data_IF_867195396521
#
_entry.id   IF_867195396521
#
_cell.length_a   1.000
_cell.length_b   1.000
_cell.length_c   1.000
_cell.angle_alpha   90.00
_cell.angle_beta   90.00
_cell.angle_gamma   90.00
#
_symmetry.space_group_name_H-M   'P 1'
#
loop_
_entity.id
_entity.type
_entity.pdbx_description
1 polymer ?
#
# COMPACT_ATOMS: atom_id res chain seq x y z
N UNK A 1 -0.60 33.97 45.37
CA UNK A 1 -0.47 32.66 44.36
C UNK A 1 -1.15 31.60 44.80
N UNK A 2 -2.03 30.99 43.71
CA UNK A 2 -2.52 29.66 43.83
C UNK A 2 -1.29 28.68 43.70
N UNK A 3 -1.51 27.48 44.79
CA UNK A 3 -0.19 26.80 44.43
C UNK A 3 -0.60 25.74 43.13
N UNK A 4 0.41 25.12 42.46
CA UNK A 4 0.42 24.66 41.53
C UNK A 4 0.75 23.06 41.86
N UNK A 5 0.15 22.44 42.37
CA UNK A 5 0.37 21.03 42.55
C UNK A 5 -0.89 20.36 43.25
N UNK A 6 -1.51 20.36 43.36
CA UNK A 6 -3.18 19.16 43.23
C UNK A 6 -2.98 18.10 41.92
N UNK A 7 -1.95 17.48 42.36
CA UNK A 7 -2.40 16.08 41.49
C UNK A 7 -3.61 15.26 41.53
N UNK A 8 -4.55 15.50 41.35
CA UNK A 8 -5.44 14.35 41.87
C UNK A 8 -5.13 13.06 41.66
N UNK A 9 -5.73 12.86 42.93
CA UNK A 9 -5.61 12.05 43.46
C UNK A 9 -6.18 10.54 42.86
N UNK A 10 -5.55 9.39 42.08
CA UNK A 10 -6.54 8.24 41.57
C UNK A 10 -6.88 7.56 42.51
N UNK A 11 -7.62 6.74 42.81
CA UNK A 11 -8.06 5.47 43.74
C UNK A 11 -8.35 4.30 43.03
N UNK A 12 -7.48 3.20 42.73
CA UNK A 12 -7.62 1.77 41.97
C UNK A 12 -8.50 1.05 43.28
N UNK A 13 -9.02 0.36 42.46
CA UNK A 13 -9.90 -1.07 43.62
C UNK A 13 -8.47 -2.73 42.89
N UNK A 14 -8.53 -3.58 42.89
CA UNK A 14 -8.09 -4.19 42.27
C UNK A 14 -7.93 -4.67 41.41
N UNK A 15 -9.42 -4.37 40.66
CA UNK A 15 -9.32 -4.43 38.97
C UNK A 15 -9.78 -2.96 38.83
N UNK A 16 -9.27 -2.89 37.41
CA UNK A 16 -9.93 -1.25 36.92
C UNK A 16 -9.88 -1.14 35.32
N UNK A 17 -10.99 -0.18 35.00
CA UNK A 17 -11.15 -0.50 33.37
C UNK A 17 -9.97 0.71 33.60
N UNK A 18 -9.13 0.55 31.86
CA UNK A 18 -8.17 1.05 31.39
C UNK A 18 -8.54 1.01 29.94
N UNK A 19 -7.56 2.51 29.29
CA UNK A 19 -7.43 2.10 27.54
C UNK A 19 -5.83 2.39 27.59
N UNK A 20 -5.81 1.35 26.02
CA UNK A 20 -4.22 1.53 25.94
C UNK A 20 -4.84 1.97 24.50
N UNK A 21 -4.50 3.63 24.16
CA UNK A 21 -4.60 4.18 23.07
C UNK A 21 -3.67 3.87 22.19
N UNK A 22 -2.55 4.12 22.29
CA UNK A 22 -1.02 3.95 21.16
C UNK A 22 -1.71 2.37 20.28
N UNK A 23 -1.92 1.08 20.99
CA UNK A 23 -2.70 0.22 20.68
C UNK A 23 -3.76 -0.35 20.03
N UNK A 24 -4.46 1.18 20.14
CA UNK A 24 -5.81 1.24 19.28
C UNK A 24 -6.85 0.42 20.44
N UNK A 25 -6.65 0.46 21.93
CA UNK A 25 -7.43 -0.46 22.92
C UNK A 25 -8.27 0.02 23.78
N UNK A 26 -9.91 0.42 23.19
CA UNK A 26 -10.13 1.71 24.01
C UNK A 26 -10.99 1.12 25.07
N UNK A 27 -10.89 -0.29 25.36
CA UNK A 27 -11.40 -0.31 26.78
C UNK A 27 -11.09 -1.75 27.13
N UNK A 28 -10.18 -1.63 28.00
CA UNK A 28 -9.67 -3.26 28.83
C UNK A 28 -10.14 -3.16 29.92
N UNK A 29 -10.07 -5.04 30.87
CA UNK A 29 -10.11 -4.76 32.82
C UNK A 29 -8.73 -5.14 32.80
N UNK A 30 -7.84 -4.32 33.53
CA UNK A 30 -6.80 -4.29 33.98
C UNK A 30 -6.57 -5.29 35.62
N UNK A 31 -6.04 -6.12 36.20
CA UNK A 31 -5.97 -6.44 37.40
C UNK A 31 -4.57 -5.56 37.99
N UNK A 32 -4.68 -5.04 39.10
CA UNK A 32 -3.62 -4.18 39.67
C UNK A 32 -2.91 -5.79 40.56
N UNK A 33 -1.60 -5.41 40.25
CA UNK A 33 -0.96 -6.36 40.72
C UNK A 33 0.45 -5.54 41.22
N UNK A 34 0.21 -5.59 42.32
CA UNK A 34 1.84 -4.76 43.29
C UNK A 34 2.85 -5.76 43.71
N UNK A 35 2.70 -7.01 43.08
CA UNK A 35 3.65 -7.70 43.21
C UNK A 35 4.57 -7.92 41.82
N UNK A 36 3.78 -7.83 40.79
CA UNK A 36 4.48 -7.60 39.62
C UNK A 36 5.01 -6.29 39.79
N UNK A 37 6.75 -7.15 39.16
CA UNK A 37 7.59 -5.70 38.91
C UNK A 37 6.51 -4.55 37.28
N UNK A 38 6.49 -5.15 36.07
CA UNK A 38 6.10 -5.06 35.06
C UNK A 38 5.17 -4.89 34.72
N UNK A 39 4.16 -4.30 34.20
CA UNK A 39 3.07 -4.45 33.95
C UNK A 39 3.11 -6.08 32.35
N UNK A 40 1.43 -6.64 32.12
CA UNK A 40 1.78 -7.78 31.69
C UNK A 40 0.34 -7.48 30.88
N UNK A 41 0.60 -7.53 29.04
CA UNK A 41 -0.49 -7.85 28.22
C UNK A 41 -0.79 -8.93 27.75
N UNK A 42 -2.08 -9.63 27.43
CA UNK A 42 -2.27 -10.52 26.47
C UNK A 42 -2.18 -10.29 25.34
N UNK A 43 -1.25 -11.17 24.90
CA UNK A 43 0.11 -11.42 23.39
C UNK A 43 -0.25 -12.77 22.86
N UNK A 44 -0.99 -12.32 21.19
CA UNK A 44 -0.67 -13.75 20.69
C UNK A 44 0.03 -13.43 19.30
N UNK A 45 0.78 -14.66 18.59
CA UNK A 45 1.03 -14.36 17.14
C UNK A 45 2.02 -13.22 17.31
N UNK A 46 3.12 -13.74 18.37
CA UNK A 46 3.95 -12.32 18.38
C UNK A 46 5.10 -12.62 17.58
N UNK A 47 5.26 -11.87 16.51
CA UNK A 47 6.66 -11.98 15.35
C UNK A 47 7.21 -10.30 15.57
N UNK A 48 8.74 -10.37 15.58
CA UNK A 48 9.79 -9.10 15.47
C UNK A 48 9.89 -9.06 14.03
N UNK A 49 9.86 -7.48 13.92
CA UNK A 49 10.31 -7.11 12.11
C UNK A 49 11.24 -5.78 12.44
N UNK A 50 11.65 -5.57 11.27
CA UNK A 50 12.40 -3.99 11.33
C UNK A 50 13.98 -4.30 11.68
N UNK A 51 14.53 -3.35 11.26
CA UNK A 51 16.15 -3.12 11.19
C UNK A 51 16.22 -3.60 12.61
N UNK A 52 17.57 -4.28 12.84
CA UNK A 52 18.46 -4.22 14.42
C UNK A 52 18.35 -3.20 15.27
N UNK A 53 18.72 -1.65 14.35
CA UNK A 53 18.99 -0.59 15.18
C UNK A 53 17.53 -0.12 15.50
N UNK A 54 16.26 -0.54 14.59
CA UNK A 54 14.46 0.12 15.51
C UNK A 54 14.01 -1.59 15.67
N UNK A 55 13.84 -1.87 16.28
CA UNK A 55 13.64 -3.58 16.33
C UNK A 55 11.73 -2.62 16.54
N UNK A 56 11.08 -3.92 16.09
CA UNK A 56 9.49 -3.51 16.05
C UNK A 56 9.04 -4.66 16.47
N UNK A 57 7.66 -5.41 17.53
CA UNK A 57 7.01 -6.51 17.32
C UNK A 57 5.94 -6.10 16.72
N UNK A 58 4.61 -7.43 16.58
CA UNK A 58 3.52 -7.20 15.88
C UNK A 58 3.37 -8.24 16.65
N UNK A 59 1.63 -8.04 16.69
CA UNK A 59 1.12 -9.38 17.90
C UNK A 59 -0.52 -9.07 17.61
N UNK A 60 -1.11 -9.61 17.91
CA UNK A 60 -2.59 -10.00 18.37
C UNK A 60 -3.24 -9.99 19.45
N UNK A 61 -4.38 -9.50 19.85
CA UNK A 61 -5.13 -9.77 21.26
C UNK A 61 -6.27 -9.73 21.20
N UNK A 62 -6.93 -10.76 22.12
CA UNK A 62 -8.74 -10.83 22.20
C UNK A 62 -8.72 -9.86 23.63
N UNK A 63 -9.73 -8.78 23.37
CA UNK A 63 -9.47 -7.67 24.74
C UNK A 63 -10.56 -8.32 25.59
N UNK A 64 -11.37 -9.02 25.53
CA UNK A 64 -12.17 -9.55 25.74
C UNK A 64 -11.92 -10.98 26.33
N UNK A 65 -12.43 -11.01 27.69
CA UNK A 65 -12.10 -12.92 28.27
C UNK A 65 -13.05 -13.66 27.61
N UNK A 66 -13.00 -14.82 26.98
CA UNK A 66 -13.49 -15.32 26.47
C UNK A 66 -14.32 -15.22 24.77
N UNK A 67 -13.85 -14.00 24.67
CA UNK A 67 -14.19 -14.17 23.25
C UNK A 67 -12.92 -13.94 22.25
N UNK A 68 -13.08 -14.69 21.46
CA UNK A 68 -12.17 -14.60 20.69
C UNK A 68 -12.13 -14.45 18.63
N UNK A 69 -13.33 -14.50 18.77
CA UNK A 69 -14.18 -13.92 17.80
C UNK A 69 -13.51 -12.31 17.48
N UNK A 70 -13.11 -11.02 18.79
CA UNK A 70 -12.84 -10.20 18.23
C UNK A 70 -11.01 -9.92 18.40
N UNK A 71 -10.56 -9.36 17.17
CA UNK A 71 -9.30 -9.58 16.88
C UNK A 71 -8.79 -8.23 16.60
N UNK A 72 -7.85 -7.91 17.48
CA UNK A 72 -6.76 -6.47 17.47
C UNK A 72 -5.21 -6.86 17.23
N UNK A 73 -5.20 -6.27 15.86
CA UNK A 73 -4.06 -6.51 15.48
C UNK A 73 -3.01 -5.54 16.27
N UNK A 74 -2.26 -5.35 16.53
CA UNK A 74 -0.82 -4.35 17.19
C UNK A 74 0.39 -4.30 16.92
N UNK A 75 0.98 -3.64 17.47
CA UNK A 75 2.40 -3.35 16.78
C UNK A 75 3.52 -2.03 17.24
N UNK A 76 4.63 -2.21 18.07
CA UNK A 76 5.12 -1.46 18.67
C UNK A 76 6.42 -1.44 18.49
N UNK A 77 7.16 -0.71 18.54
CA UNK A 77 8.91 -1.03 18.83
C UNK A 77 9.22 -1.22 20.26
N UNK A 78 10.27 -2.27 20.39
CA UNK A 78 10.61 -3.00 21.30
C UNK A 78 11.63 -2.25 21.76
N UNK A 79 11.53 -1.96 22.76
CA UNK A 79 12.02 -0.98 24.02
C UNK A 79 13.15 -2.26 24.88
N UNK A 80 12.79 -3.13 25.28
CA UNK A 80 13.62 -3.95 25.77
C UNK A 80 13.08 -5.63 25.97
N UNK A 81 14.08 -6.48 26.37
CA UNK A 81 13.47 -8.09 26.42
C UNK A 81 13.93 -8.34 27.81
N UNK A 82 13.16 -9.01 28.60
CA UNK A 82 13.35 -9.20 29.97
C UNK A 82 12.95 -11.04 30.08
N UNK A 83 13.77 -11.80 31.11
CA UNK A 83 13.20 -12.83 31.93
C UNK A 83 12.40 -12.32 33.08
N UNK A 84 10.86 -12.68 33.04
CA UNK A 84 9.87 -13.11 33.59
C UNK A 84 9.71 -14.14 34.09
N UNK A 85 9.53 -14.39 35.41
CA UNK A 85 8.90 -15.37 36.19
C UNK A 85 7.86 -15.23 36.77
N UNK A 86 6.94 -16.40 36.22
CA UNK A 86 5.72 -16.43 36.53
C UNK A 86 5.34 -17.03 38.26
N UNK A 87 4.37 -16.68 38.81
CA UNK A 87 3.60 -17.15 40.03
C UNK A 87 3.70 -18.63 40.27
N UNK A 88 3.82 -19.46 38.92
CA UNK A 88 4.14 -20.90 39.07
C UNK A 88 5.45 -21.34 38.59
N UNK A 89 6.40 -20.15 38.83
CA UNK A 89 7.78 -20.36 39.00
C UNK A 89 8.18 -20.93 37.37
N UNK A 90 7.85 -20.96 36.31
CA UNK A 90 8.23 -20.91 34.96
C UNK A 90 8.74 -19.41 34.59
N UNK A 91 9.52 -19.48 33.84
CA UNK A 91 10.74 -18.17 32.85
C UNK A 91 10.58 -18.29 31.73
N UNK A 92 10.18 -17.31 31.30
CA UNK A 92 9.82 -16.67 29.84
C UNK A 92 10.77 -15.47 29.48
N UNK A 93 11.20 -15.54 28.16
CA UNK A 93 11.94 -13.97 28.02
C UNK A 93 10.90 -13.35 26.99
N UNK A 94 10.51 -12.26 27.81
CA UNK A 94 9.11 -11.27 26.85
C UNK A 94 9.56 -9.99 26.35
N UNK A 95 9.00 -10.02 25.41
CA UNK A 95 9.21 -8.45 24.69
C UNK A 95 8.50 -7.04 25.24
N UNK A 96 9.37 -6.59 25.78
CA UNK A 96 8.97 -4.56 26.60
C UNK A 96 8.39 -4.33 25.17
N UNK A 97 7.11 -3.14 25.58
CA UNK A 97 7.13 -2.53 24.39
C UNK A 97 6.42 -1.16 25.94
N UNK A 98 6.81 -0.20 24.79
CA UNK A 98 6.15 1.33 25.72
C UNK A 98 4.90 1.27 24.78
N UNK A 99 3.50 2.04 25.84
CA UNK A 99 2.69 2.52 25.68
C UNK A 99 2.02 3.38 26.70
N UNK A 100 0.85 4.84 26.18
CA UNK A 100 0.49 5.43 27.43
C UNK A 100 -0.66 4.47 27.74
N UNK A 101 -1.10 4.59 28.79
CA UNK A 101 -2.18 4.32 29.85
C UNK A 101 -2.81 5.31 29.99
N UNK A 102 -4.51 5.38 29.78
CA UNK A 102 -5.36 6.38 29.58
C UNK A 102 -6.18 5.79 30.35
N UNK A 103 -6.73 6.73 31.87
CA UNK A 103 -7.66 6.26 33.40
C UNK A 103 -8.32 7.61 33.37
N UNK A 104 -9.57 7.82 33.26
CA UNK A 104 -10.49 9.02 33.64
C UNK A 104 -9.57 10.20 33.18
N UNK A 105 -9.37 10.23 32.23
CA UNK A 105 -8.76 11.36 31.64
C UNK A 105 -7.42 12.05 31.57
N UNK A 106 -6.61 11.40 32.78
CA UNK A 106 -5.40 11.29 32.72
C UNK A 106 -4.40 10.12 31.48
N UNK A 107 -2.94 10.80 31.18
CA UNK A 107 -2.53 9.80 30.11
C UNK A 107 -1.05 9.65 30.69
N UNK A 108 -0.37 8.65 31.15
CA UNK A 108 1.08 8.32 30.92
C UNK A 108 1.72 7.40 30.28
N UNK A 109 3.28 6.83 30.23
CA UNK A 109 3.76 6.09 29.53
C UNK A 109 3.72 4.74 30.30
N UNK A 110 3.63 3.49 30.00
CA UNK A 110 3.75 2.43 30.79
C UNK A 110 4.85 1.03 29.81
N UNK A 111 5.38 0.61 30.97
CA UNK A 111 6.50 -0.62 30.22
C UNK A 111 5.47 -1.94 30.16
N UNK A 112 5.09 -2.23 28.75
CA UNK A 112 4.10 -3.45 29.65
C UNK A 112 5.00 -4.82 28.18
N UNK A 113 5.12 -5.83 29.44
CA UNK A 113 5.74 -7.11 28.55
C UNK A 113 4.32 -7.81 27.80
N UNK A 114 4.95 -8.34 26.73
CA UNK A 114 4.04 -9.11 25.46
C UNK A 114 4.13 -10.78 26.35
N UNK A 115 2.86 -11.65 26.70
CA UNK A 115 2.74 -13.07 26.58
C UNK A 115 1.45 -13.36 26.34
N UNK A 116 1.47 -14.67 26.56
CA UNK A 116 0.01 -15.72 25.63
C UNK A 116 -0.75 -15.74 27.34
N UNK A 117 -1.99 -14.84 27.62
CA UNK A 117 -2.56 -15.02 29.04
C UNK A 117 -4.21 -15.30 28.06
N UNK A 118 -4.12 -16.23 26.92
CA UNK A 118 -5.67 -16.85 26.86
C UNK A 118 -6.12 -17.46 28.21
N UNK A 119 -5.55 -18.31 28.50
CA UNK A 119 -6.16 -19.33 29.72
C UNK A 119 -6.58 -18.81 30.78
N UNK A 120 -6.06 -17.01 31.22
CA UNK A 120 -6.33 -16.11 32.23
C UNK A 120 -7.37 -15.37 31.77
N UNK A 121 -8.52 -15.05 33.06
CA UNK A 121 -9.40 -14.49 33.07
C UNK A 121 -9.34 -13.01 33.16
N UNK A 122 -7.96 -12.53 33.46
CA UNK A 122 -7.11 -11.24 33.23
C UNK A 122 -6.56 -10.81 31.98
N UNK A 123 -6.95 -9.60 30.96
CA UNK A 123 -5.82 -10.25 29.68
C UNK A 123 -4.58 -9.04 29.71
N UNK A 124 -5.15 -8.29 31.00
CA UNK A 124 -4.08 -7.53 31.85
C UNK A 124 -3.42 -7.28 33.34
N UNK A 125 -1.84 -7.62 33.03
CA UNK A 125 -1.86 -6.80 35.01
C UNK A 125 -0.98 -5.64 35.05
N UNK A 126 -1.27 -4.67 35.62
CA UNK A 126 -0.95 -3.60 35.98
C UNK A 126 0.19 -3.84 36.99
N UNK A 127 1.30 -3.92 36.86
CA UNK A 127 2.55 -3.92 37.44
C UNK A 127 3.36 -2.67 38.14
N UNK A 128 3.63 -3.02 39.76
CA UNK A 128 3.72 -1.79 40.26
C UNK A 128 4.89 -1.02 39.74
N UNK A 129 5.09 -0.95 38.67
CA UNK A 129 6.16 0.56 37.61
C UNK A 129 5.29 1.38 36.66
N UNK A 130 3.86 1.04 36.42
CA UNK A 130 3.01 1.26 36.24
C UNK A 130 2.20 2.76 37.38
N UNK A 131 2.51 2.18 37.96
CA UNK A 131 1.65 2.68 39.41
C UNK A 131 2.56 4.49 39.41
N UNK A 132 1.60 5.98 39.59
CA UNK A 132 2.57 6.97 40.06
C UNK A 132 2.21 6.73 41.93
N UNK A 133 2.68 7.75 41.90
CA UNK A 133 2.86 8.63 43.88
C UNK A 133 1.39 8.62 43.60
N UNK A 134 0.56 9.35 43.26
CA UNK A 134 -0.58 10.02 43.12
C UNK A 134 -2.00 9.04 43.10
N UNK A 135 -1.35 7.58 42.74
CA UNK A 135 -2.52 6.54 42.87
C UNK A 135 -2.48 5.55 43.98
N UNK A 136 -3.60 6.01 44.76
CA UNK A 136 -4.14 4.86 46.13
C UNK A 136 -4.40 3.69 45.51
N UNK A 137 -4.19 2.26 46.47
CA UNK A 137 -4.91 0.88 45.79
C UNK A 137 -5.63 0.77 47.06
N UNK A 138 -7.41 0.48 46.52
CA UNK A 138 -8.22 0.16 47.79
C UNK A 138 -8.47 -1.61 47.21
N UNK A 139 -7.77 -2.53 48.37
CA UNK A 139 -7.70 -4.05 47.85
C UNK A 139 -9.18 -5.07 47.91
N UNK A 140 -10.04 -3.94 48.22
CA UNK A 140 -11.53 -4.42 48.40
C UNK A 140 -12.20 -3.89 47.04
N UNK A 141 -12.15 -3.25 46.88
CA UNK A 141 -12.76 -2.44 46.05
C UNK A 141 -12.53 -3.03 44.46
N UNK A 142 -13.17 -2.47 43.25
CA UNK A 142 -13.33 -2.45 41.91
C UNK A 142 -13.57 -1.28 41.26
N UNK A 143 -13.23 -1.06 39.87
CA UNK A 143 -13.51 -0.23 39.13
C UNK A 143 -14.14 1.70 40.36
N UNK A 144 -13.23 1.67 40.69
CA UNK A 144 -13.10 2.74 41.25
C UNK A 144 -12.87 4.17 40.55
N UNK A 145 -12.22 3.67 39.17
CA UNK A 145 -12.24 4.74 37.97
C UNK A 145 -13.69 4.52 37.12
N UNK A 146 -13.89 5.46 36.35
CA UNK A 146 -15.35 5.65 35.43
C UNK A 146 -15.22 4.06 34.73
N UNK A 147 -16.05 3.40 34.97
CA UNK A 147 -16.52 2.33 34.04
C UNK A 147 -16.62 2.56 32.22
N UNK A 148 -15.40 1.77 31.53
CA UNK A 148 -15.61 1.68 30.38
C UNK A 148 -16.21 0.57 29.94
N UNK A 149 -17.00 0.42 28.68
CA UNK A 149 -17.92 -0.90 28.12
C UNK A 149 -17.14 -1.19 26.85
N UNK A 150 -17.04 -2.67 26.81
CA UNK A 150 -16.89 -3.66 25.51
C UNK A 150 -17.66 -3.11 24.25
N UNK A 151 -18.94 -2.81 24.39
CA UNK A 151 -19.89 -2.57 23.58
C UNK A 151 -18.99 -1.23 22.21
N UNK A 152 -17.69 -0.77 22.83
CA UNK A 152 -16.94 0.52 22.01
C UNK A 152 -16.33 -0.72 20.72
N UNK A 153 -16.26 -2.06 21.19
CA UNK A 153 -15.65 -2.39 20.04
C UNK A 153 -16.66 -3.60 18.84
N UNK A 154 -17.91 -2.91 19.44
CA UNK A 154 -19.13 -3.32 18.16
C UNK A 154 -19.56 -2.34 17.41
N UNK A 155 -19.00 -1.13 17.96
CA UNK A 155 -19.61 0.43 16.37
C UNK A 155 -18.57 0.16 15.26
N UNK A 156 -19.35 0.91 14.40
CA UNK A 156 -19.33 1.21 13.20
C UNK A 156 -17.41 1.78 12.95
N UNK A 157 -17.55 2.45 14.10
CA UNK A 157 -15.45 3.34 13.91
C UNK A 157 -15.11 1.79 14.26
N UNK A 158 -15.18 0.64 15.02
CA UNK A 158 -14.06 -0.18 15.30
C UNK A 158 -13.91 -1.06 14.27
N UNK A 159 -15.38 -1.60 13.45
CA UNK A 159 -15.03 -2.44 12.37
C UNK A 159 -14.56 -2.02 10.83
N UNK A 160 -14.43 -0.69 11.14
CA UNK A 160 -14.46 -0.19 9.86
C UNK A 160 -12.86 0.71 9.86
N UNK A 161 -12.47 1.31 10.64
CA UNK A 161 -10.71 1.67 11.43
C UNK A 161 -10.31 0.73 11.39
N UNK A 162 -8.50 1.21 10.02
CA UNK A 162 -7.77 0.01 10.07
C UNK A 162 -7.32 0.73 11.78
N UNK A 163 -6.61 -0.56 12.60
CA UNK A 163 -6.02 0.09 13.72
C UNK A 163 -4.73 0.69 13.53
N UNK A 164 -4.21 1.67 13.82
CA UNK A 164 -3.10 2.42 13.89
C UNK A 164 -1.74 1.63 14.52
N UNK A 165 -0.99 1.19 13.17
CA UNK A 165 -0.21 -0.04 13.48
C UNK A 165 1.24 0.26 12.57
N UNK A 166 2.53 -0.23 13.03
CA UNK A 166 3.44 -0.08 11.85
C UNK A 166 3.23 -1.51 11.01
N UNK A 167 3.16 -1.09 9.30
CA UNK A 167 2.91 -2.00 8.59
C UNK A 167 4.67 -2.36 8.49
N UNK A 168 4.56 -4.21 7.84
CA UNK A 168 6.22 -4.39 7.34
C UNK A 168 5.35 -4.44 5.50
N UNK A 169 6.16 -3.43 4.72
CA UNK A 169 6.14 -3.39 3.39
C UNK A 169 7.26 -3.17 2.75
N UNK A 170 6.81 -3.90 1.67
CA UNK A 170 8.28 -4.65 0.78
C UNK A 170 7.93 -3.79 -0.88
N UNK A 171 8.90 -3.07 -1.11
CA UNK A 171 8.75 -2.50 -2.57
C UNK A 171 9.81 -3.14 -3.32
N UNK A 172 9.28 -3.77 -4.53
CA UNK A 172 9.67 -4.74 -5.51
C UNK A 172 10.03 -4.05 -6.63
N UNK A 173 11.17 -3.29 -6.44
CA UNK A 173 12.02 -2.96 -7.53
C UNK A 173 13.46 -3.65 -7.85
N UNK A 174 14.26 -3.61 -8.91
CA UNK A 174 15.66 -3.65 -9.21
C UNK A 174 16.66 -2.23 -9.20
N UNK A 175 15.65 -0.85 -9.49
CA UNK A 175 16.69 0.38 -9.28
C UNK A 175 16.16 1.17 -8.09
N UNK A 176 17.73 1.53 -7.85
CA UNK A 176 17.53 2.96 -6.71
C UNK A 176 17.12 4.16 -7.11
N UNK A 177 16.03 4.88 -7.90
CA UNK A 177 16.00 5.95 -7.93
C UNK A 177 15.13 6.72 -6.61
N UNK A 178 14.65 8.23 -7.68
CA UNK A 178 14.24 9.05 -6.78
C UNK A 178 12.80 8.15 -6.10
N UNK A 179 11.99 7.88 -7.23
CA UNK A 179 10.52 7.46 -7.01
C UNK A 179 10.59 5.37 -5.52
N UNK A 180 11.45 4.89 -5.41
CA UNK A 180 11.80 4.34 -4.74
C UNK A 180 12.25 4.83 -3.41
N UNK A 181 13.40 5.34 -3.27
CA UNK A 181 13.88 6.07 -2.15
C UNK A 181 12.63 6.88 -1.50
N UNK A 182 12.11 7.42 -2.28
CA UNK A 182 10.95 8.26 -1.40
C UNK A 182 9.39 7.90 -0.92
N UNK A 183 9.34 6.47 -1.69
CA UNK A 183 8.59 5.57 -1.01
C UNK A 183 8.90 5.04 0.44
N UNK A 184 10.61 4.67 0.22
CA UNK A 184 10.98 4.11 1.58
C UNK A 184 10.78 4.85 2.78
N UNK A 185 11.11 6.40 2.73
CA UNK A 185 11.12 7.13 3.34
C UNK A 185 10.02 8.18 4.05
N UNK A 186 9.20 8.16 2.99
CA UNK A 186 8.05 8.02 3.19
C UNK A 186 7.16 7.21 4.42
N UNK A 187 7.52 6.05 4.12
CA UNK A 187 6.85 4.69 4.65
C UNK A 187 7.89 4.53 6.05
N UNK A 188 8.89 5.03 6.35
CA UNK A 188 9.57 4.96 7.51
C UNK A 188 9.16 5.77 8.03
N UNK A 189 9.07 7.46 7.71
CA UNK A 189 8.58 9.08 8.33
C UNK A 189 7.19 8.79 9.41
N UNK A 190 6.67 7.52 8.28
CA UNK A 190 4.96 7.18 9.33
C UNK A 190 5.15 6.22 10.18
N UNK A 191 6.22 5.63 10.54
CA UNK A 191 6.67 4.64 11.73
C UNK A 191 6.69 3.23 10.71
N UNK A 192 6.46 2.90 9.82
CA UNK A 192 6.19 1.48 8.84
C UNK A 192 8.00 0.72 9.26
N UNK A 193 7.81 -0.31 8.83
CA UNK A 193 9.70 -0.72 8.21
C UNK A 193 9.14 -1.49 6.37
N UNK A 194 9.69 -0.79 5.76
CA UNK A 194 10.06 -0.52 4.22
C UNK A 194 11.52 -1.09 3.79
N UNK A 195 11.43 -2.65 3.44
CA UNK A 195 12.19 -3.39 2.92
C UNK A 195 12.22 -3.07 0.87
N UNK A 196 13.47 -2.82 0.62
CA UNK A 196 13.26 -3.01 -1.05
C UNK A 196 13.51 -4.19 -1.31
N UNK A 197 13.12 -4.80 -2.05
CA UNK A 197 13.17 -6.40 -2.67
C UNK A 197 13.52 -6.55 -4.29
N UNK A 198 14.63 -6.71 -4.60
CA UNK A 198 15.22 -7.14 -5.78
C UNK A 198 13.92 -7.66 -6.82
N UNK A 199 13.06 -7.79 -7.59
CA UNK A 199 12.03 -8.28 -8.07
C UNK A 199 12.52 -10.11 -8.66
N UNK A 200 14.23 -9.83 -9.55
CA UNK A 200 14.33 -10.59 -10.43
C UNK A 200 15.60 -11.47 -9.54
N UNK A 201 15.91 -11.34 -8.20
CA UNK A 201 16.57 -12.47 -6.96
C UNK A 201 15.41 -12.82 -6.35
N UNK A 202 14.14 -12.82 -6.33
CA UNK A 202 12.91 -13.23 -5.95
C UNK A 202 12.90 -14.79 -6.62
N UNK A 203 12.54 -16.05 -5.93
CA UNK A 203 11.90 -17.18 -6.53
C UNK A 203 11.17 -17.55 -5.35
N UNK A 204 9.98 -18.92 -6.30
CA UNK A 204 9.19 -18.94 -5.05
C UNK A 204 9.19 -20.44 -5.66
N UNK A 205 8.10 -20.98 -4.05
CA UNK A 205 8.05 -22.40 -3.74
C UNK A 205 6.36 -22.45 -4.43
N UNK A 206 5.59 -23.01 -5.32
CA UNK A 206 4.59 -23.10 -6.00
C UNK A 206 3.98 -24.57 -5.33
N UNK A 207 3.10 -24.58 -3.93
CA UNK A 207 2.62 -26.06 -3.83
C UNK A 207 0.83 -25.72 -3.37
N UNK A 208 0.43 -26.41 -3.17
CA UNK A 208 -1.29 -25.98 -2.47
C UNK A 208 -1.33 -25.27 -1.00
N UNK A 209 -0.35 -25.94 -0.17
CA UNK A 209 -0.56 -25.72 1.11
C UNK A 209 0.45 -24.76 1.56
N UNK A 210 1.45 -24.40 1.26
CA UNK A 210 2.23 -23.49 1.68
C UNK A 210 2.97 -22.49 0.45
N UNK A 211 2.13 -22.10 -0.40
CA UNK A 211 3.14 -20.99 -1.02
C UNK A 211 3.87 -19.85 -0.79
N UNK A 212 5.57 -19.87 -1.34
CA UNK A 212 6.14 -19.00 -0.61
C UNK A 212 6.93 -18.15 -1.49
N UNK A 213 7.56 -17.17 -1.38
CA UNK A 213 8.67 -16.24 -2.23
C UNK A 213 9.63 -16.35 -1.00
N UNK A 214 11.17 -16.51 -1.84
CA UNK A 214 12.38 -16.53 -1.62
C UNK A 214 13.08 -15.71 -1.88
N UNK A 215 13.77 -14.99 -1.13
CA UNK A 215 15.56 -14.48 -1.88
C UNK A 215 16.56 -14.66 -1.00
N UNK A 216 17.62 -15.24 -1.99
CA UNK A 216 18.85 -15.11 -1.15
C UNK A 216 18.95 -16.16 -0.33
N UNK A 217 18.39 -17.55 -0.61
CA UNK A 217 18.69 -18.68 -0.09
C UNK A 217 17.31 -18.35 1.14
N UNK A 218 17.00 -17.89 1.33
CA UNK A 218 15.85 -18.20 2.56
C UNK A 218 14.22 -17.28 2.25
N UNK A 219 13.29 -17.78 2.71
CA UNK A 219 11.98 -17.54 3.24
C UNK A 219 11.92 -16.29 2.82
N UNK A 220 11.12 -15.46 2.14
CA UNK A 220 10.46 -13.83 2.58
C UNK A 220 10.06 -14.31 3.62
N UNK A 221 10.26 -13.11 4.80
CA UNK A 221 8.78 -13.02 5.54
C UNK A 221 7.15 -12.13 5.41
N UNK A 222 6.80 -12.33 6.43
CA UNK A 222 5.25 -11.95 6.45
C UNK A 222 5.18 -10.26 6.10
N UNK A 223 4.96 -9.80 4.81
CA UNK A 223 4.49 -8.74 4.23
C UNK A 223 3.39 -8.38 4.34
N UNK A 224 2.75 -7.14 4.81
CA UNK A 224 1.70 -6.38 5.22
C UNK A 224 1.27 -5.81 4.14
N UNK A 225 2.12 -5.32 2.98
CA UNK A 225 1.87 -4.58 1.53
C UNK A 225 2.97 -5.30 1.18
N UNK A 226 2.33 -5.50 -0.36
CA UNK A 226 3.53 -4.77 -1.84
C UNK A 226 3.72 -3.79 -2.23
N UNK A 227 4.51 -3.15 -2.75
CA UNK A 227 4.40 -1.90 -3.78
C UNK A 227 5.23 -2.49 -4.93
N UNK A 228 4.67 -2.65 -5.76
CA UNK A 228 5.38 -2.95 -7.11
C UNK A 228 5.64 -1.88 -8.47
N UNK A 229 7.33 -2.05 -8.56
CA UNK A 229 7.65 -1.10 -9.03
C UNK A 229 8.43 -1.36 -10.90
N UNK A 230 7.29 -2.62 -11.00
CA UNK A 230 7.88 -3.74 -11.88
C UNK A 230 8.38 -2.90 -13.45
N UNK A 231 9.68 -3.15 -13.74
CA UNK A 231 9.86 -2.61 -15.04
C UNK A 231 9.36 -3.53 -16.25
N UNK A 232 9.20 -2.85 -17.34
CA UNK A 232 8.98 -3.34 -18.67
C UNK A 232 9.55 -4.61 -19.15
N UNK A 233 10.99 -4.20 -18.90
CA UNK A 233 11.84 -6.05 -19.10
C UNK A 233 11.63 -6.97 -18.66
N UNK A 234 10.91 -6.73 -17.31
CA UNK A 234 10.59 -7.72 -16.62
C UNK A 234 8.94 -8.27 -16.12
N UNK A 235 8.17 -7.86 -17.34
CA UNK A 235 6.80 -7.70 -16.25
C UNK A 235 6.32 -8.87 -16.22
N UNK A 236 6.68 -10.15 -17.25
CA UNK A 236 6.08 -11.58 -16.80
C UNK A 236 6.51 -12.31 -15.36
N UNK A 237 8.32 -12.16 -15.26
CA UNK A 237 8.60 -12.45 -14.00
C UNK A 237 7.64 -11.62 -12.47
N UNK A 238 8.37 -10.30 -13.25
CA UNK A 238 7.31 -9.39 -12.09
C UNK A 238 6.34 -9.88 -11.50
N UNK A 239 5.52 -9.95 -12.46
CA UNK A 239 3.90 -9.90 -11.99
C UNK A 239 3.88 -11.35 -11.61
N UNK A 240 4.36 -12.43 -11.52
CA UNK A 240 4.52 -13.68 -11.54
C UNK A 240 5.03 -14.04 -9.65
N UNK A 241 5.34 -12.80 -9.74
CA UNK A 241 6.23 -12.52 -8.20
C UNK A 241 4.93 -11.98 -7.23
N UNK A 242 4.35 -10.79 -7.90
CA UNK A 242 3.25 -10.30 -7.35
C UNK A 242 2.42 -11.24 -7.86
N UNK A 243 1.72 -11.87 -8.03
CA UNK A 243 0.93 -13.03 -8.11
C UNK A 243 1.32 -13.66 -7.08
N UNK A 244 2.31 -14.16 -6.60
CA UNK A 244 2.63 -15.10 -5.58
C UNK A 244 2.15 -14.11 -4.11
N UNK A 245 2.58 -12.97 -4.30
CA UNK A 245 2.10 -12.32 -3.07
C UNK A 245 0.44 -12.36 -2.62
N UNK A 246 0.02 -12.21 -3.49
CA UNK A 246 -1.46 -12.12 -3.88
C UNK A 246 -1.72 -13.55 -3.35
N UNK A 247 -1.13 -14.47 -3.85
CA UNK A 247 -1.79 -16.14 -3.34
C UNK A 247 -1.82 -16.13 -1.68
N UNK A 248 -0.48 -15.64 -1.13
CA UNK A 248 -0.23 -15.73 0.37
C UNK A 248 -1.16 -14.98 0.61
N UNK A 249 -2.12 -13.62 0.14
CA UNK A 249 -2.72 -13.06 0.67
C UNK A 249 -2.67 -11.88 1.72
N UNK A 250 -1.07 -11.33 1.02
CA UNK A 250 -0.25 -9.34 1.10
C UNK A 250 -0.98 -9.18 -0.02
N UNK A 251 -1.41 -7.81 0.78
CA UNK A 251 -1.96 -6.35 -0.11
C UNK A 251 -0.94 -6.26 -1.57
N UNK A 252 -0.80 -6.00 -2.92
CA UNK A 252 -0.29 -5.43 -3.45
C UNK A 252 -1.29 -4.34 -4.07
N UNK A 253 -0.67 -3.36 -4.21
CA UNK A 253 -0.89 -1.99 -4.13
C UNK A 253 -1.43 -1.62 -5.81
N UNK A 254 -0.48 -2.78 -6.73
CA UNK A 254 -1.18 -2.83 -8.18
C UNK A 254 -1.29 -4.06 -8.12
N UNK A 255 -2.32 -4.48 -8.06
CA UNK A 255 -2.17 -6.60 -8.60
C UNK A 255 -1.77 -6.57 -10.13
N UNK A 256 -0.86 -8.02 -10.08
CA UNK A 256 -0.49 -8.28 -10.48
C UNK A 256 -1.51 -8.24 -12.62
N UNK A 257 -2.35 -8.41 -12.28
CA UNK A 257 -3.48 -8.63 -13.47
C UNK A 257 -3.46 -7.03 -13.78
N UNK A 258 -3.53 -6.08 -12.96
CA UNK A 258 -3.40 -4.94 -13.38
C UNK A 258 -1.98 -3.96 -14.46
N UNK A 259 -1.46 -4.87 -13.26
CA UNK A 259 0.27 -4.53 -14.32
C UNK A 259 0.14 -5.06 -15.47
N UNK A 260 -0.24 -6.24 -15.53
CA UNK A 260 -0.33 -7.39 -17.33
C UNK A 260 -0.95 -6.46 -18.14
N UNK A 261 -2.43 -5.96 -17.47
CA UNK A 261 -3.20 -5.12 -18.53
C UNK A 261 -2.54 -4.03 -19.15
N UNK A 262 -2.28 -3.35 -18.05
CA UNK A 262 -1.68 -1.75 -18.45
C UNK A 262 -0.29 -1.70 -19.46
N UNK A 263 0.46 -3.21 -19.60
CA UNK A 263 2.03 -3.17 -20.30
C UNK A 263 1.50 -3.85 -21.26
N UNK A 264 0.36 -4.65 -22.13
CA UNK A 264 0.22 -5.12 -23.33
C UNK A 264 -0.45 -4.06 -23.95
N UNK A 265 0.25 -3.42 -24.86
CA UNK A 265 -0.92 -1.75 -25.67
C UNK A 265 -1.90 -2.73 -26.08
N UNK A 266 -2.45 -3.97 -26.95
CA UNK A 266 -3.62 -4.44 -27.67
C UNK A 266 -4.65 -4.37 -26.64
N UNK A 267 -4.28 -5.28 -25.36
CA UNK A 267 -5.06 -5.69 -24.29
C UNK A 267 -5.75 -4.64 -24.15
N UNK A 268 -4.57 -3.55 -23.61
CA UNK A 268 -5.09 -1.71 -22.60
C UNK A 268 -5.88 -0.91 -23.53
N UNK A 269 -6.08 -1.61 -24.78
CA UNK A 269 -7.12 -0.51 -25.74
C UNK A 269 -8.65 -1.55 -26.04
N UNK A 270 -8.53 -2.64 -25.77
CA UNK A 270 -9.46 -3.64 -25.64
C UNK A 270 -10.08 -3.44 -23.79
N UNK A 271 -9.62 -3.36 -23.13
CA UNK A 271 -10.08 -2.93 -21.82
C UNK A 271 -10.25 -1.70 -21.38
N UNK A 272 -9.88 -0.69 -21.92
CA UNK A 272 -10.62 0.56 -22.51
C UNK A 272 -12.08 0.58 -23.33
N UNK A 273 -12.15 0.04 -24.29
CA UNK A 273 -13.33 -0.07 -25.42
C UNK A 273 -14.06 -0.56 -24.60
N UNK A 274 -13.78 -2.20 -23.78
CA UNK A 274 -14.93 -2.37 -23.14
C UNK A 274 -15.66 -1.62 -21.88
N UNK A 275 -14.57 -0.46 -21.27
CA UNK A 275 -15.24 0.43 -20.37
C UNK A 275 -15.98 1.84 -20.89
N UNK A 276 -15.71 1.89 -22.23
CA UNK A 276 -16.21 3.05 -22.66
C UNK A 276 -15.49 4.27 -22.53
N UNK A 277 -14.24 3.85 -22.29
CA UNK A 277 -13.05 5.12 -21.85
C UNK A 277 -12.76 5.68 -23.18
N UNK A 278 -12.47 7.28 -23.65
CA UNK A 278 -12.38 7.66 -24.70
C UNK A 278 -10.83 7.61 -24.87
N UNK A 279 -10.54 6.96 -26.05
CA UNK A 279 -8.98 7.02 -26.54
C UNK A 279 -8.87 7.11 -27.72
N UNK A 280 -7.85 7.40 -28.46
CA UNK A 280 -7.55 8.21 -30.03
C UNK A 280 -8.28 6.81 -31.12
N UNK A 281 -8.92 6.88 -31.53
CA UNK A 281 -8.91 5.92 -32.74
C UNK A 281 -8.05 4.91 -33.33
N UNK A 282 -8.25 3.63 -33.11
CA UNK A 282 -6.78 2.54 -33.32
C UNK A 282 -7.32 1.55 -33.95
N UNK A 283 -6.30 1.19 -34.72
CA UNK A 283 -6.64 -0.29 -35.63
C UNK A 283 -5.36 -1.11 -35.19
N UNK A 284 -5.61 -2.20 -35.27
CA UNK A 284 -4.68 -3.22 -34.91
C UNK A 284 -4.28 -3.95 -35.65
N UNK A 285 -3.16 -4.26 -36.13
CA UNK A 285 -2.76 -5.12 -36.87
C UNK A 285 -1.44 -5.84 -36.86
N UNK A 286 -1.00 -7.42 -37.13
CA UNK A 286 -0.07 -8.24 -37.53
C UNK A 286 0.66 -8.20 -38.49
N UNK A 287 -0.38 -8.95 -39.85
CA UNK A 287 0.05 -8.93 -41.30
C UNK A 287 -0.50 -8.87 -42.29
N UNK A 288 -1.74 -7.63 -42.20
CA UNK A 288 -2.59 -7.58 -43.31
C UNK A 288 -2.47 -7.61 -44.53
N UNK A 289 -2.86 -8.09 -45.07
CA UNK A 289 -2.66 -8.06 -47.20
C UNK A 289 -3.52 -6.42 -47.53
N UNK A 290 -4.34 -5.74 -46.40
CA UNK A 290 -4.75 -4.78 -47.28
C UNK A 290 -4.22 -3.50 -46.27
N UNK A 291 -3.41 -3.06 -46.39
CA UNK A 291 -2.83 -1.80 -45.92
C UNK A 291 -4.07 -0.44 -45.61
N UNK A 292 -4.26 -0.61 -47.07
CA UNK A 292 -5.20 1.02 -47.29
C UNK A 292 -6.43 0.77 -46.97
N UNK A 293 -7.38 -0.21 -46.63
CA UNK A 293 -8.36 -0.84 -45.67
C UNK A 293 -7.73 -0.45 -43.63
N UNK A 294 -7.06 -0.70 -43.40
CA UNK A 294 -6.48 -1.07 -42.55
C UNK A 294 -6.43 0.70 -42.24
N UNK A 295 -6.02 1.66 -42.72
CA UNK A 295 -5.66 3.06 -42.24
C UNK A 295 -7.10 3.71 -42.72
N UNK A 296 -7.82 3.33 -43.28
CA UNK A 296 -9.01 3.88 -43.67
C UNK A 296 -10.01 3.48 -42.68
N UNK A 297 -10.12 1.94 -41.24
CA UNK A 297 -10.71 2.36 -40.50
C UNK A 297 -9.98 3.18 -39.48
N UNK A 298 -8.97 4.26 -39.34
CA UNK A 298 -8.56 4.83 -38.08
C UNK A 298 -9.03 6.12 -38.69
N UNK A 299 -8.88 6.61 -40.36
CA UNK A 299 -9.07 7.96 -40.36
C UNK A 299 -8.41 8.49 -41.72
N UNK A 300 -8.04 9.56 -41.69
CA UNK A 300 -7.72 10.35 -42.58
C UNK A 300 -6.21 10.44 -42.20
N UNK A 301 -5.13 10.66 -42.96
CA UNK A 301 -3.68 11.15 -42.46
C UNK A 301 -3.97 12.62 -41.82
N UNK A 302 -2.92 13.06 -41.15
CA UNK A 302 -2.05 12.24 -40.66
C UNK A 302 -2.67 11.22 -39.24
N UNK A 303 -1.83 9.92 -39.17
CA UNK A 303 -1.73 8.90 -38.31
C UNK A 303 -0.54 8.74 -37.77
N UNK A 304 -0.65 7.98 -36.32
CA UNK A 304 0.46 7.81 -35.72
C UNK A 304 0.38 5.95 -36.03
N UNK A 305 1.86 5.70 -36.29
CA UNK A 305 1.94 4.24 -36.64
C UNK A 305 3.23 3.49 -34.79
N UNK A 306 2.64 2.43 -34.69
CA UNK A 306 3.15 2.59 -33.50
C UNK A 306 3.73 0.65 -33.24
N UNK A 307 4.74 0.43 -33.00
CA UNK A 307 5.03 -0.43 -32.50
C UNK A 307 4.74 -1.64 -30.93
N UNK A 308 4.30 -2.64 -31.52
CA UNK A 308 3.89 -3.06 -30.04
C UNK A 308 5.24 -3.23 -28.90
N UNK A 309 6.53 -4.18 -29.55
CA UNK A 309 7.59 -4.38 -29.02
C UNK A 309 9.04 -3.04 -28.17
N UNK A 310 8.10 -1.51 -28.57
CA UNK A 310 9.02 -0.66 -28.06
C UNK A 310 8.54 -0.14 -26.79
N UNK A 311 9.56 0.51 -26.14
CA UNK A 311 9.78 1.28 -24.80
C UNK A 311 10.24 2.49 -25.07
N UNK A 312 9.24 3.58 -24.25
CA UNK A 312 10.08 4.92 -24.52
C UNK A 312 9.94 6.07 -25.52
N UNK A 313 8.60 5.38 -26.43
CA UNK A 313 8.43 6.01 -27.54
C UNK A 313 9.76 5.65 -28.83
N UNK A 314 10.22 4.93 -28.58
CA UNK A 314 10.91 4.09 -29.57
C UNK A 314 10.31 3.44 -30.67
N UNK A 315 9.85 3.49 -31.71
CA UNK A 315 9.22 3.14 -33.06
C UNK A 315 8.19 3.11 -32.48
N UNK A 316 7.34 4.91 -32.44
CA UNK A 316 6.27 5.84 -33.02
C UNK A 316 6.68 6.79 -33.83
N UNK A 317 5.91 6.58 -35.15
CA UNK A 317 6.55 7.19 -36.50
C UNK A 317 5.18 8.24 -36.66
N UNK A 318 5.45 9.02 -36.47
CA UNK A 318 4.42 10.67 -37.11
C UNK A 318 4.48 9.93 -38.87
N UNK A 319 3.24 9.93 -39.67
CA UNK A 319 2.92 9.41 -40.72
C UNK A 319 2.17 10.75 -41.01
N UNK A 320 2.66 11.87 -41.79
CA UNK A 320 1.62 12.95 -42.41
C UNK A 320 0.92 12.54 -44.01
N UNK A 321 1.28 11.95 -44.56
CA UNK A 321 0.94 11.51 -45.24
C UNK A 321 -0.05 9.72 -45.59
N UNK A 322 -1.31 9.79 -46.61
CA UNK A 322 -1.34 8.14 -46.95
C UNK A 322 -0.56 7.33 -47.12
N UNK A 323 0.88 7.74 -47.67
CA UNK A 323 1.51 7.05 -48.75
C UNK A 323 2.61 6.74 -47.70
N UNK A 324 3.18 7.74 -46.78
CA UNK A 324 3.88 7.96 -45.51
C UNK A 324 3.55 6.62 -44.66
N UNK A 325 2.32 6.62 -44.22
CA UNK A 325 1.62 5.36 -43.54
C UNK A 325 1.89 4.27 -43.87
N UNK A 326 1.38 3.70 -45.40
CA UNK A 326 1.75 3.04 -45.82
C UNK A 326 3.39 2.43 -46.12
N UNK A 327 3.98 3.00 -46.42
CA UNK A 327 5.47 2.54 -46.32
C UNK A 327 5.93 2.01 -45.05
N UNK A 328 5.71 3.04 -43.99
CA UNK A 328 6.08 2.85 -42.24
C UNK A 328 5.29 1.13 -42.29
N UNK A 329 3.95 0.79 -42.45
CA UNK A 329 3.29 -0.43 -41.90
C UNK A 329 3.92 -1.46 -42.95
N UNK A 330 4.60 -1.16 -44.16
CA UNK A 330 5.18 -2.32 -45.25
C UNK A 330 6.94 -2.37 -44.53
N UNK A 331 7.36 -1.42 -43.77
CA UNK A 331 8.89 -1.55 -43.36
C UNK A 331 8.68 -2.33 -42.17
N UNK A 332 7.13 -2.16 -41.41
CA UNK A 332 6.72 -3.28 -40.04
C UNK A 332 6.67 -4.28 -40.47
N UNK A 333 6.01 -4.80 -41.54
CA UNK A 333 5.86 -5.65 -42.34
C UNK A 333 6.67 -6.75 -41.85
N UNK A 334 7.78 -5.95 -42.98
CA UNK A 334 9.13 -6.45 -42.86
C UNK A 334 9.82 -7.11 -41.99
N UNK A 335 9.37 -6.11 -40.91
CA UNK A 335 10.55 -7.08 -39.73
C UNK A 335 9.12 -8.07 -38.80
N UNK A 336 8.17 -8.36 -39.20
CA UNK A 336 7.18 -9.71 -38.95
C UNK A 336 7.10 -8.87 -37.30
N UNK A 337 6.34 -7.87 -36.99
CA UNK A 337 6.40 -6.89 -35.86
C UNK A 337 4.95 -6.69 -36.04
N UNK A 338 4.08 -6.93 -34.46
CA UNK A 338 2.51 -6.10 -34.37
C UNK A 338 2.72 -4.87 -34.50
N UNK A 339 2.15 -3.98 -34.96
CA UNK A 339 1.67 -2.84 -35.14
C UNK A 339 0.52 -2.39 -34.87
N UNK A 340 0.25 -0.85 -34.21
CA UNK A 340 -0.92 -0.34 -34.20
C UNK A 340 -0.82 0.83 -35.23
N UNK A 341 -2.14 1.21 -35.91
CA UNK A 341 -2.16 2.17 -36.46
C UNK A 341 -3.32 3.04 -35.74
N UNK A 342 -3.12 4.68 -35.43
CA UNK A 342 -3.59 5.30 -34.60
C UNK A 342 -4.11 6.72 -35.02
N UNK A 343 -4.95 7.52 -35.10
CA UNK A 343 -5.81 8.60 -35.00
C UNK A 343 -4.50 9.16 -34.38
N UNK A 344 -4.10 10.87 -35.46
CA UNK A 344 -2.78 11.84 -34.68
C UNK A 344 -4.31 13.28 -34.30
N UNK A 345 -4.24 13.40 -32.75
CA UNK A 345 -4.52 14.00 -32.18
C UNK A 345 -3.62 15.65 -32.73
N UNK A 346 -4.18 16.01 -33.54
CA UNK A 346 -3.37 17.28 -33.92
C UNK A 346 -3.36 18.43 -32.94
N UNK A 347 -5.03 18.82 -32.39
CA UNK A 347 -5.23 19.71 -31.41
C UNK A 347 -4.62 19.53 -29.97
N UNK A 348 -3.93 18.54 -29.78
CA UNK A 348 -3.03 18.05 -28.25
C UNK A 348 -1.27 18.83 -28.82
N UNK A 349 -0.85 19.63 -29.92
CA UNK A 349 -0.24 20.32 -30.12
C UNK A 349 1.56 19.36 -29.69
N UNK A 350 1.19 18.14 -29.71
CA UNK A 350 2.44 18.00 -28.53
C UNK A 350 2.81 18.34 -26.93
N UNK A 351 1.42 18.29 -26.46
CA UNK A 351 1.18 18.29 -25.15
C UNK A 351 0.21 17.42 -24.56
N UNK A 352 0.56 16.89 -23.32
CA UNK A 352 -0.08 15.73 -23.14
C UNK A 352 -0.35 15.92 -21.73
N UNK A 353 -1.44 15.90 -20.94
CA UNK A 353 -2.04 16.14 -19.49
C UNK A 353 -1.89 14.39 -18.73
N UNK A 354 -0.59 14.46 -17.60
CA UNK A 354 -0.37 13.51 -16.91
C UNK A 354 -0.89 13.32 -15.73
N UNK A 355 -2.60 12.80 -15.18
CA UNK A 355 -3.00 12.78 -14.48
C UNK A 355 -2.67 11.57 -13.39
N UNK A 356 -2.21 11.93 -11.96
CA UNK A 356 -2.01 10.42 -11.09
C UNK A 356 -3.32 10.43 -10.12
N UNK A 357 -3.63 9.34 -10.55
CA UNK A 357 -4.38 8.49 -9.23
C UNK A 357 -4.32 7.66 -8.81
N UNK A 358 -4.23 7.90 -7.30
CA UNK A 358 -3.96 7.07 -6.12
C UNK A 358 -5.49 6.80 -5.51
N UNK A 359 -5.80 5.28 -5.11
CA UNK A 359 -6.82 5.13 -4.45
C UNK A 359 -8.22 5.61 -5.40
N UNK A 360 -8.36 5.30 -6.05
CA UNK A 360 -9.81 6.17 -6.89
C UNK A 360 -9.68 7.70 -6.77
N UNK A 361 -8.86 8.28 -6.53
CA UNK A 361 -8.55 10.12 -6.63
C UNK A 361 -7.41 10.44 -7.61
N UNK A 362 -7.81 11.30 -8.11
CA UNK A 362 -6.76 12.26 -9.24
C UNK A 362 -6.12 12.97 -8.17
N UNK A 363 -4.76 12.97 -7.40
CA UNK A 363 -4.07 13.51 -6.49
C UNK A 363 -3.44 14.12 -6.90
N UNK A 364 -3.09 14.41 -8.51
CA UNK A 364 -1.80 15.60 -9.09
C UNK A 364 -1.97 15.43 -10.26
N UNK A 365 -1.88 16.49 -11.09
CA UNK A 365 -1.51 16.77 -12.98
C UNK A 365 -0.94 17.46 -13.56
N UNK A 366 -0.19 17.28 -14.25
CA UNK A 366 0.79 18.29 -14.53
C UNK A 366 0.47 17.62 -16.34
N UNK A 367 0.92 19.58 -17.06
CA UNK A 367 0.95 18.81 -18.50
C UNK A 367 2.65 18.95 -19.00
N UNK A 368 2.86 18.08 -20.05
CA UNK A 368 3.71 17.86 -20.04
C UNK A 368 4.20 18.59 -21.68
N UNK A 369 4.86 19.43 -21.75
CA UNK A 369 4.83 19.64 -23.02
C UNK A 369 6.35 19.27 -24.10
N UNK A 370 6.14 18.48 -25.49
CA UNK A 370 7.68 17.86 -25.96
C UNK A 370 8.70 19.52 -26.59
N UNK A 371 9.92 18.93 -26.89
CA UNK A 371 10.76 19.61 -27.57
C UNK A 371 10.38 20.45 -28.70
N UNK A 372 10.95 21.75 -28.86
CA UNK A 372 10.83 21.94 -30.61
C UNK A 372 10.62 20.80 -31.51
N UNK A 373 9.64 20.73 -32.52
CA UNK A 373 9.41 20.10 -33.46
C UNK A 373 9.54 18.21 -33.22
N UNK A 374 9.15 18.10 -32.17
CA UNK A 374 9.02 16.45 -31.55
C UNK A 374 7.19 16.77 -31.19
N UNK A 375 6.55 15.81 -31.71
CA UNK A 375 4.99 15.76 -31.12
C UNK A 375 4.91 14.60 -29.93
N UNK A 376 6.26 14.24 -29.25
CA UNK A 376 6.14 13.28 -27.99
C UNK A 376 6.48 14.12 -27.26
N UNK A 377 5.50 14.36 -26.19
CA UNK A 377 6.21 15.43 -24.51
C UNK A 377 6.48 14.36 -23.88
N UNK A 378 7.22 13.21 -24.08
CA UNK A 378 7.93 12.53 -23.05
C UNK A 378 9.07 13.74 -22.06
N UNK A 379 8.83 13.52 -20.84
CA UNK A 379 10.10 14.50 -19.87
C UNK A 379 11.47 13.97 -19.91
N UNK A 380 11.84 12.38 -20.74
CA UNK A 380 13.14 12.19 -20.79
C UNK A 380 13.78 12.05 -21.69
N UNK A 381 12.96 12.97 -22.86
CA UNK A 381 13.40 13.96 -24.05
C UNK A 381 13.67 15.37 -23.94
N UNK A 382 13.96 15.51 -23.23
CA UNK A 382 14.32 17.42 -23.05
C UNK A 382 12.75 17.90 -22.73
N UNK A 383 11.82 18.14 -22.77
CA UNK A 383 10.24 18.07 -22.46
C UNK A 383 10.06 18.98 -21.21
N UNK A 384 9.03 19.87 -21.07
CA UNK A 384 9.09 20.59 -19.94
C UNK A 384 7.79 19.63 -19.13
N UNK A 385 7.51 20.60 -17.66
CA UNK A 385 6.53 19.89 -16.81
C UNK A 385 5.92 21.27 -16.31
N UNK A 386 4.87 21.45 -16.11
CA UNK A 386 4.18 21.90 -14.72
C UNK A 386 2.76 21.58 -14.63
N UNK A 387 2.48 22.13 -13.14
CA UNK A 387 1.53 22.05 -12.80
C UNK A 387 -0.24 22.33 -13.63
N UNK A 388 -1.07 21.54 -13.80
CA UNK A 388 -1.98 21.83 -14.63
C UNK A 388 -3.28 21.57 -13.87
N UNK A 389 -4.53 22.45 -13.39
CA UNK A 389 -6.25 22.29 -13.27
C UNK A 389 -6.51 21.45 -14.48
N UNK A 390 -6.91 20.68 -13.94
CA UNK A 390 -7.81 19.68 -14.68
C UNK A 390 -9.49 19.86 -14.80
N UNK A 391 -10.43 19.49 -15.94
CA UNK A 391 -12.08 19.58 -15.77
C UNK A 391 -12.53 18.44 -15.13
N UNK A 392 -13.30 18.54 -15.21
CA UNK A 392 -14.57 17.45 -14.46
C UNK A 392 -14.51 16.12 -15.17
N UNK A 393 -14.11 16.15 -16.67
CA UNK A 393 -14.32 15.43 -18.07
C UNK A 393 -13.07 14.89 -17.52
N UNK A 394 -12.12 15.48 -18.01
CA UNK A 394 -10.76 14.84 -18.04
C UNK A 394 -10.19 13.89 -16.70
N UNK A 395 -10.73 14.52 -15.42
CA UNK A 395 -10.68 13.59 -14.05
C UNK A 395 -11.57 12.36 -14.29
N UNK A 396 -12.52 12.77 -14.68
CA UNK A 396 -13.85 11.72 -14.97
C UNK A 396 -12.91 10.25 -16.06
N UNK A 397 -12.40 10.87 -17.07
CA UNK A 397 -11.56 10.08 -17.61
C UNK A 397 -10.47 9.19 -17.44
N UNK A 398 -9.88 9.75 -16.44
CA UNK A 398 -8.65 9.32 -16.06
C UNK A 398 -9.00 8.31 -14.94
N UNK A 399 -10.14 8.37 -13.26
CA UNK A 399 -10.41 7.58 -12.80
C UNK A 399 -11.05 6.75 -13.55
N UNK A 400 -12.00 6.59 -14.41
CA UNK A 400 -12.30 5.32 -15.35
C UNK A 400 -11.16 4.53 -15.69
N UNK A 401 -10.00 4.44 -16.38
CA UNK A 401 -9.27 4.38 -16.82
C UNK A 401 -8.49 3.56 -15.74
N UNK A 402 -7.74 4.23 -14.94
CA UNK A 402 -7.29 3.56 -13.53
C UNK A 402 -7.93 2.42 -12.96
N UNK A 403 -9.83 2.33 -12.89
CA UNK A 403 -10.39 1.75 -12.48
C UNK A 403 -10.73 0.70 -13.22
N UNK A 404 -10.73 1.05 -14.62
CA UNK A 404 -10.60 -0.36 -15.95
C UNK A 404 -9.40 -1.63 -15.64
N UNK A 405 -8.68 -0.71 -15.05
CA UNK A 405 -7.35 -2.12 -15.25
C UNK A 405 -6.98 -2.22 -13.49
N UNK A 406 -7.94 -2.01 -13.10
CA UNK A 406 -7.96 -1.98 -11.39
C UNK A 406 -6.67 -1.52 -10.33
N UNK A 407 -6.10 -0.91 -11.08
CA UNK A 407 -4.73 0.14 -10.45
C UNK A 407 -4.90 0.93 -9.01
N UNK A 408 -4.67 0.67 -8.50
CA UNK A 408 -4.73 1.75 -6.99
C UNK A 408 -3.45 2.68 -7.41
N UNK A 409 -2.41 2.62 -8.14
CA UNK A 409 -1.71 3.77 -8.09
C UNK A 409 -1.61 3.23 -10.04
N UNK A 410 -2.10 4.67 -10.72
CA UNK A 410 -1.63 4.56 -12.23
C UNK A 410 -1.13 6.15 -12.34
N UNK A 411 -0.82 6.25 -13.31
CA UNK A 411 -0.35 7.39 -14.37
C UNK A 411 -1.08 7.49 -15.44
N UNK A 412 -2.09 8.00 -15.65
CA UNK A 412 -3.00 8.34 -16.97
C UNK A 412 -2.74 9.73 -17.58
N UNK A 413 -2.35 9.15 -18.64
CA UNK A 413 -1.82 9.99 -19.67
C UNK A 413 -3.57 10.68 -21.08
N UNK A 414 -3.50 11.86 -20.97
CA UNK A 414 -4.20 11.56 -22.02
C UNK A 414 -3.88 12.81 -22.90
N UNK A 415 -4.84 13.25 -24.02
CA UNK A 415 -4.64 14.74 -24.54
C UNK A 415 -5.77 14.84 -24.75
N UNK A 416 -5.85 16.22 -25.15
CA UNK A 416 -7.00 17.38 -25.18
C UNK A 416 -7.54 17.20 -26.19
N UNK A 417 -8.58 17.06 -26.76
CA UNK A 417 -9.49 16.21 -28.51
C UNK A 417 -10.37 17.40 -28.55
N UNK A 418 -11.04 17.95 -29.45
CA UNK A 418 -11.94 18.53 -29.22
C UNK A 418 -13.10 17.89 -28.83
N UNK A 419 -13.41 16.77 -29.27
CA UNK A 419 -14.68 15.94 -28.84
C UNK A 419 -14.11 14.52 -27.37
N UNK A 420 -13.30 15.89 -26.42
CA UNK A 420 -13.21 15.19 -25.10
C UNK A 420 -12.20 14.87 -24.80
N UNK A 421 -11.82 14.35 -23.77
CA UNK A 421 -9.96 14.08 -22.94
C UNK A 421 -10.23 12.56 -24.35
N UNK A 422 -9.30 12.27 -24.22
CA UNK A 422 -8.71 11.03 -24.87
C UNK A 422 -6.98 9.91 -24.20
N UNK A 423 -7.75 8.98 -23.98
CA UNK A 423 -6.76 8.21 -22.72
C UNK A 423 -5.36 7.74 -24.18
N UNK A 424 -4.33 7.97 -23.55
CA UNK A 424 -3.10 7.57 -24.43
C UNK A 424 -2.14 6.40 -24.05
N UNK A 425 -2.11 6.65 -22.58
CA UNK A 425 -1.63 5.32 -22.27
C UNK A 425 -1.91 5.46 -20.69
N UNK A 426 -1.75 4.21 -19.82
CA UNK A 426 -1.83 4.16 -18.71
C UNK A 426 -0.78 3.26 -17.83
N UNK A 427 -0.43 4.02 -16.85
CA UNK A 427 0.87 3.36 -16.24
C UNK A 427 1.04 3.11 -15.04
N UNK A 428 0.78 1.63 -15.53
CA UNK A 428 0.96 1.00 -13.50
C UNK A 428 1.78 1.27 -12.27
N UNK A 429 3.11 1.85 -12.59
CA UNK A 429 4.31 2.57 -12.25
C UNK A 429 5.32 3.62 -12.42
N UNK A 430 4.29 4.19 -12.45
CA UNK A 430 4.27 5.65 -12.71
C UNK A 430 5.87 6.65 -12.03
N UNK A 431 6.45 7.77 -12.48
CA UNK A 431 7.55 7.76 -11.64
C UNK A 431 6.89 9.23 -11.07
N UNK A 432 7.10 8.97 -9.61
CA UNK A 432 7.14 10.36 -8.91
C UNK A 432 7.81 11.39 -8.72
N UNK A 433 8.66 11.78 -9.00
CA UNK A 433 9.94 12.95 -9.38
C UNK A 433 9.34 14.01 -10.07
N UNK A 434 8.81 13.89 -11.09
CA UNK A 434 8.64 14.99 -12.15
C UNK A 434 7.49 15.52 -11.66
N UNK A 435 6.41 14.36 -10.92
CA UNK A 435 5.08 15.47 -10.75
C UNK A 435 5.39 15.98 -9.29
N UNK A 436 6.09 15.15 -8.88
CA UNK A 436 6.09 15.66 -7.35
C UNK A 436 6.90 17.29 -7.22
N UNK A 437 7.76 17.44 -7.74
CA UNK A 437 8.58 18.53 -8.50
C UNK A 437 8.17 20.00 -8.65
N UNK A 438 7.05 19.29 -9.57
CA UNK A 438 6.01 19.88 -10.29
C UNK A 438 4.60 20.52 -9.89
N UNK A 439 3.88 19.74 -9.22
CA UNK A 439 2.97 20.25 -7.96
C UNK A 439 2.99 20.93 -6.78
N UNK A 440 4.72 20.10 -6.14
CA UNK A 440 4.67 20.34 -4.56
C UNK A 440 3.68 19.22 -3.62
N UNK A 441 3.42 18.14 -4.17
CA UNK A 441 2.28 17.49 -3.85
C UNK A 441 2.96 16.45 -3.29
N UNK A 442 2.98 15.56 -1.98
CA UNK A 442 3.32 14.66 -1.32
C UNK A 442 2.77 13.24 -2.10
N UNK A 443 3.04 12.56 -2.89
CA UNK A 443 2.19 11.80 -3.59
C UNK A 443 2.40 10.21 -2.52
N UNK A 444 3.97 10.11 -2.47
CA UNK A 444 4.18 8.98 -1.44
C UNK A 444 3.14 8.70 -0.24
N UNK A 445 3.07 9.98 0.18
CA UNK A 445 2.32 10.00 1.35
C UNK A 445 0.54 9.33 1.13
N UNK A 446 0.18 10.16 -0.43
CA UNK A 446 -0.99 9.95 -0.80
C UNK A 446 -1.15 8.53 -0.90
N UNK A 447 -0.25 7.80 -1.43
CA UNK A 447 0.30 6.34 -1.42
C UNK A 447 -0.32 5.36 0.04
N UNK A 448 0.65 6.10 1.03
CA UNK A 448 0.26 5.71 2.24
C UNK A 448 -0.94 5.33 2.89
N UNK A 449 -1.78 6.93 2.63
CA UNK A 449 -3.08 6.69 3.04
C UNK A 449 -3.70 5.54 2.79
N UNK A 450 -3.73 5.23 1.48
CA UNK A 450 -4.73 3.68 0.56
C UNK A 450 -4.10 2.56 1.29
N UNK A 451 -2.43 2.56 1.62
CA UNK A 451 -2.05 1.00 1.83
C UNK A 451 -2.67 1.03 3.19
N UNK A 452 -2.82 1.93 4.08
CA UNK A 452 -2.83 2.10 5.96
C UNK A 452 -4.33 1.73 5.77
N UNK A 453 -5.27 2.44 5.48
CA UNK A 453 -7.15 2.19 5.19
C UNK A 453 -7.38 0.29 4.40
N UNK A 454 -6.23 0.17 3.68
CA UNK A 454 -6.41 -1.11 3.07
C UNK A 454 -5.71 -2.53 2.80
N UNK A 455 -4.56 -2.60 3.92
CA UNK A 455 -3.41 -3.57 4.38
C UNK A 455 -4.55 -4.13 5.88
N UNK A 456 -5.02 -5.07 5.70
CA UNK A 456 -5.74 -5.44 6.46
C UNK A 456 -4.98 -6.65 7.28
N UNK A 457 -4.97 -6.63 8.86
CA UNK A 457 -4.37 -7.32 9.31
C UNK A 457 -5.11 -8.67 9.04
N UNK A 458 -4.41 -9.55 7.79
CA UNK A 458 -4.96 -11.05 7.85
C UNK A 458 -4.74 -11.84 8.80
N UNK A 459 -5.52 -12.02 9.74
CA UNK A 459 -5.64 -13.27 11.34
C UNK A 459 -5.32 -14.26 10.82
N UNK A 460 -4.29 -14.64 10.67
CA UNK A 460 -3.50 -16.21 10.77
C UNK A 460 -4.36 -16.79 10.56
N UNK A 461 -5.34 -17.46 9.32
CA UNK A 461 -6.44 -19.13 9.71
C UNK A 461 -5.49 -19.68 10.39
N UNK A 462 -6.05 -19.82 11.53
CA UNK A 462 -5.48 -20.97 12.49
C UNK A 462 -5.16 -22.32 11.99
N UNK A 463 -4.07 -22.46 11.78
CA UNK A 463 -3.55 -23.88 11.05
C UNK A 463 -4.28 -25.05 12.15
N UNK A 464 -4.79 -25.70 12.08
CA UNK A 464 -6.09 -26.35 12.52
C UNK A 464 -4.50 -27.24 13.65
N UNK A 465 -4.32 -26.95 14.83
CA UNK A 465 -3.53 -28.36 15.47
C UNK A 465 -4.11 -29.60 15.03
N UNK A 466 -3.67 -30.39 14.07
CA UNK A 466 -4.15 -32.01 13.91
C UNK A 466 -4.30 -32.22 15.85
N UNK A 467 -5.65 -32.49 16.08
CA UNK A 467 -5.98 -33.01 17.45
C UNK A 467 -4.74 -33.96 17.41
N UNK A 468 -3.58 -34.25 18.52
CA UNK A 468 -2.98 -35.65 18.81
C UNK A 468 -4.02 -36.38 18.84
N UNK A 469 -4.46 -37.67 17.82
CA UNK A 469 -4.83 -38.90 18.25
C UNK A 469 -4.21 -39.43 19.49
#
# INVERSE_FOLDING_TARGET
MPNSDDTEVLNFGWEEWISLPDLGIPALRAKIDTGARTSALHAFDIETFGPASKPKVRFTLHPIPGRDDLVIPCSAPIVDRREVTSSNGEKEMRFVIESNISVNGQSWPIEITLTNRASMNSRMLLGRTALKDNISIVATERFQQPELNYDVYHTSKMRNAQPNRSLRIAVLSREDNYSTRRLVEEGEKRGHTVEVINTTRCYMTINAMAPDVHYDGKRLPRFDAVIPRIGASITPYGTAIVRQFETIGTYCVNPSAGITASRDKLYAHQLMARHKVGMPNTAFAASPKDTTNLIGLVGTAPLIVKLLESTQGKGVVLAETKKAAESVIDAFRGLKANFLVQDFVKEAAGEDIRCLVVGGKVVASMKRTGAEGDFRSNLHRGGSAKSVRITKEERETALRAAKAFDLNLAGVDLLRSENGPKVLEVNSSPGLEGIENSTGKNIAGKLYDVIESRARATPIKRRKTAKAK
#
